data_IF_897217060250
#
_entry.id   IF_897217060250
#
_cell.length_a   1.000
_cell.length_b   1.000
_cell.length_c   1.000
_cell.angle_alpha   90.00
_cell.angle_beta   90.00
_cell.angle_gamma   90.00
#
_symmetry.space_group_name_H-M   'P 1'
#
loop_
_entity.id
_entity.type
_entity.pdbx_description
1 polymer ?
#
# COMPACT_ATOMS: atom_id res chain seq x y z
N UNK A 1 -42.76 -16.17 -7.58
CA UNK A 1 -42.90 -17.14 -8.99
C UNK A 1 -41.62 -17.53 -8.97
N UNK A 2 -41.46 -18.81 -9.04
CA UNK A 2 -39.89 -19.21 -9.19
C UNK A 2 -40.29 -19.53 -11.09
N UNK A 3 -39.05 -19.57 -10.98
CA UNK A 3 -38.53 -20.04 -12.92
C UNK A 3 -37.29 -19.91 -13.20
N UNK A 4 -35.95 -20.88 -12.52
CA UNK A 4 -35.63 -21.75 -13.05
C UNK A 4 -34.84 -22.12 -14.22
N UNK A 5 -33.87 -22.75 -14.34
CA UNK A 5 -32.80 -22.99 -14.88
C UNK A 5 -32.95 -23.86 -16.72
N UNK A 6 -32.50 -23.47 -17.26
CA UNK A 6 -32.31 -24.12 -18.72
C UNK A 6 -30.82 -23.95 -18.92
N UNK A 7 -29.69 -25.72 -18.24
CA UNK A 7 -28.69 -26.04 -19.14
C UNK A 7 -28.91 -26.75 -19.82
N UNK A 8 -28.32 -26.03 -21.07
CA UNK A 8 -28.28 -27.27 -22.21
C UNK A 8 -26.45 -27.68 -22.99
N UNK A 9 -25.61 -28.55 -22.01
CA UNK A 9 -24.56 -28.48 -22.86
C UNK A 9 -24.32 -29.36 -24.44
N UNK A 10 -23.30 -28.96 -25.07
CA UNK A 10 -23.02 -29.45 -25.97
C UNK A 10 -21.50 -29.78 -26.37
N UNK A 11 -20.94 -30.91 -26.27
CA UNK A 11 -20.09 -31.22 -26.29
C UNK A 11 -19.71 -31.94 -27.81
N UNK A 12 -18.69 -31.14 -28.57
CA UNK A 12 -18.77 -31.86 -30.02
C UNK A 12 -16.92 -31.83 -30.37
N UNK A 13 -16.56 -33.23 -29.72
CA UNK A 13 -15.51 -33.35 -30.29
C UNK A 13 -15.25 -34.28 -31.29
N UNK A 14 -14.27 -33.25 -32.76
CA UNK A 14 -14.34 -34.61 -33.76
C UNK A 14 -13.04 -33.03 -34.50
N UNK A 15 -11.69 -34.06 -33.97
CA UNK A 15 -10.29 -33.60 -34.66
C UNK A 15 -10.34 -33.94 -36.21
N UNK A 16 -9.95 -32.87 -37.49
CA UNK A 16 -9.29 -33.46 -38.48
C UNK A 16 -8.56 -32.05 -38.20
N UNK A 17 -6.80 -33.56 -38.62
CA UNK A 17 -5.43 -32.90 -38.75
C UNK A 17 -5.24 -32.85 -39.96
N UNK A 18 -4.98 -31.30 -40.77
CA UNK A 18 -4.65 -31.18 -41.57
C UNK A 18 -2.93 -30.51 -41.78
N UNK A 19 -1.96 -31.13 -42.27
CA UNK A 19 -0.37 -30.83 -42.06
C UNK A 19 -0.52 -30.24 -43.14
N UNK A 20 -0.39 -28.89 -43.28
CA UNK A 20 0.20 -27.80 -44.46
C UNK A 20 1.85 -27.49 -43.63
N UNK A 21 2.87 -27.79 -44.40
CA UNK A 21 4.02 -27.30 -44.08
C UNK A 21 4.31 -26.32 -44.61
N UNK A 22 4.39 -24.82 -43.79
CA UNK A 22 5.20 -23.96 -43.94
C UNK A 22 5.18 -22.79 -43.11
N UNK A 23 6.03 -22.68 -42.20
CA UNK A 23 6.28 -21.75 -40.86
C UNK A 23 5.97 -22.30 -39.64
N UNK A 24 7.05 -22.56 -39.12
CA UNK A 24 7.37 -23.14 -37.43
C UNK A 24 7.12 -22.29 -37.27
N UNK A 25 7.11 -21.66 -35.37
CA UNK A 25 5.80 -22.21 -34.50
C UNK A 25 5.17 -21.35 -33.91
N UNK A 26 3.49 -20.85 -34.29
CA UNK A 26 2.59 -20.32 -33.82
C UNK A 26 2.37 -21.53 -32.11
N UNK A 27 3.48 -21.39 -31.42
CA UNK A 27 2.42 -21.85 -29.97
C UNK A 27 1.55 -20.63 -29.39
N UNK A 28 0.39 -20.34 -29.33
CA UNK A 28 -0.24 -19.75 -28.83
C UNK A 28 -0.05 -20.37 -26.96
N UNK A 29 1.28 -19.50 -26.63
CA UNK A 29 1.09 -19.83 -25.09
C UNK A 29 -0.37 -19.30 -24.34
N UNK A 30 0.02 -20.37 -23.10
CA UNK A 30 -1.29 -19.91 -22.14
C UNK A 30 -1.29 -18.28 -22.26
N UNK A 31 -2.64 -17.48 -22.36
CA UNK A 31 -2.82 -16.53 -22.01
C UNK A 31 -2.26 -16.65 -20.40
N UNK A 32 -1.26 -16.13 -19.95
CA UNK A 32 -1.32 -15.74 -18.58
C UNK A 32 -2.56 -15.69 -18.17
N UNK A 33 -2.77 -15.93 -16.77
CA UNK A 33 -3.85 -15.42 -15.87
C UNK A 33 -3.57 -14.22 -15.76
N UNK A 34 -5.50 -13.24 -16.90
CA UNK A 34 -5.32 -11.67 -16.82
C UNK A 34 -5.11 -11.18 -15.75
N UNK A 35 -3.82 -10.73 -15.42
CA UNK A 35 -3.24 -10.22 -14.40
C UNK A 35 -3.97 -9.00 -14.46
N UNK A 36 -5.30 -9.02 -13.59
CA UNK A 36 -6.28 -8.06 -13.40
C UNK A 36 -5.16 -6.78 -13.31
N UNK A 37 -5.31 -6.26 -14.01
CA UNK A 37 -4.20 -4.70 -14.08
C UNK A 37 -4.24 -3.95 -12.76
N UNK A 38 -3.11 -4.58 -12.39
CA UNK A 38 -2.70 -4.30 -11.00
C UNK A 38 -2.68 -2.63 -11.56
N UNK A 39 -3.80 -2.00 -10.72
CA UNK A 39 -3.68 -0.45 -11.04
C UNK A 39 -2.27 -0.35 -11.09
N UNK A 40 -1.38 -0.03 -11.96
CA UNK A 40 -0.06 -0.22 -11.52
C UNK A 40 -0.27 1.12 -10.55
N UNK A 41 0.84 0.03 -9.18
CA UNK A 41 0.95 1.07 -8.35
C UNK A 41 1.99 2.18 -8.35
N UNK A 42 1.62 3.68 -8.44
CA UNK A 42 2.84 4.22 -8.81
C UNK A 42 3.93 4.38 -7.73
N UNK A 43 4.85 4.22 -8.33
CA UNK A 43 5.83 3.63 -7.66
C UNK A 43 6.25 4.87 -6.67
N UNK A 44 6.06 5.86 -6.55
CA UNK A 44 6.04 6.84 -5.52
C UNK A 44 4.77 7.13 -4.75
N UNK A 45 4.29 6.39 -4.65
CA UNK A 45 2.48 5.98 -3.91
C UNK A 45 3.14 4.99 -2.42
N UNK A 46 4.24 3.88 -3.37
CA UNK A 46 4.96 2.91 -3.16
C UNK A 46 5.86 3.17 -2.04
N UNK A 47 6.85 4.16 -2.34
CA UNK A 47 7.83 4.69 -1.59
C UNK A 47 7.18 5.71 -0.50
N UNK A 48 6.50 6.44 -0.93
CA UNK A 48 5.92 7.51 0.48
C UNK A 48 5.38 6.61 1.32
N UNK A 49 4.46 5.84 1.03
CA UNK A 49 3.84 4.56 1.86
C UNK A 49 4.93 3.50 2.76
N UNK A 50 6.27 3.26 2.38
CA UNK A 50 6.47 2.80 2.86
C UNK A 50 7.29 3.49 4.18
N UNK A 51 8.27 4.62 3.61
CA UNK A 51 8.30 5.47 4.17
C UNK A 51 7.33 5.92 5.70
N UNK A 52 6.24 6.10 5.25
CA UNK A 52 4.82 6.35 6.23
C UNK A 52 4.70 5.21 7.12
N UNK A 53 4.69 4.34 6.85
CA UNK A 53 4.39 3.08 7.85
C UNK A 53 5.75 2.59 8.37
N UNK A 54 6.79 2.60 8.28
CA UNK A 54 8.06 3.02 8.93
C UNK A 54 8.15 3.82 9.89
N UNK A 55 8.05 4.92 9.73
CA UNK A 55 7.88 6.48 10.43
C UNK A 55 6.66 6.29 11.41
N UNK A 56 5.17 5.68 11.09
CA UNK A 56 4.45 5.66 12.12
C UNK A 56 4.60 4.17 13.23
N UNK A 57 5.03 3.44 12.71
CA UNK A 57 6.00 2.27 13.73
C UNK A 57 6.45 3.00 14.90
N UNK A 58 7.68 3.78 14.50
CA UNK A 58 8.70 4.59 15.09
C UNK A 58 7.81 5.31 15.99
N UNK A 59 7.06 6.05 15.70
CA UNK A 59 6.61 7.19 16.40
C UNK A 59 5.27 6.52 17.21
N UNK A 60 4.90 5.15 16.64
CA UNK A 60 3.75 4.66 17.62
C UNK A 60 4.74 3.81 18.93
N UNK A 61 5.58 3.29 18.67
CA UNK A 61 6.36 2.74 19.69
C UNK A 61 6.61 3.75 20.64
N UNK A 62 7.56 5.18 20.26
CA UNK A 62 7.37 6.12 21.42
C UNK A 62 6.53 6.58 21.63
N UNK A 63 5.32 6.70 21.14
CA UNK A 63 3.84 6.92 21.96
C UNK A 63 3.92 6.38 22.95
N UNK A 64 4.07 5.08 23.25
CA UNK A 64 3.73 3.73 24.36
C UNK A 64 4.49 3.91 25.58
N UNK A 65 5.75 5.14 25.64
CA UNK A 65 6.58 5.55 26.85
C UNK A 65 6.27 6.66 26.88
N UNK A 66 5.58 7.29 26.38
CA UNK A 66 5.02 8.65 26.83
C UNK A 66 3.86 9.09 26.05
N UNK A 67 2.77 10.18 26.65
CA UNK A 67 1.91 10.78 25.90
C UNK A 67 1.91 11.60 24.77
N UNK A 68 3.15 11.83 25.55
CA UNK A 68 3.73 13.75 24.83
C UNK A 68 5.37 13.17 24.52
N UNK A 69 5.52 12.95 23.31
CA UNK A 69 6.85 12.74 22.41
C UNK A 69 7.10 13.14 21.03
N UNK A 70 8.26 13.46 20.63
CA UNK A 70 8.78 13.92 19.25
C UNK A 70 9.45 12.82 19.12
N UNK A 71 8.78 12.92 17.41
CA UNK A 71 9.96 11.76 16.92
C UNK A 71 10.93 12.37 16.14
N UNK A 72 12.00 12.72 15.85
CA UNK A 72 12.96 13.66 15.19
C UNK A 72 12.98 12.74 13.51
N UNK A 73 12.45 13.14 12.38
CA UNK A 73 13.54 12.90 11.18
C UNK A 73 14.75 13.44 10.91
N UNK A 74 15.29 13.03 9.52
CA UNK A 74 16.14 13.83 9.27
C UNK A 74 16.38 15.29 9.21
N UNK A 75 15.19 15.62 8.77
CA UNK A 75 14.94 17.32 8.75
C UNK A 75 13.22 17.14 9.78
N UNK A 76 12.81 18.69 10.59
CA UNK A 76 11.84 18.29 10.91
C UNK A 76 11.25 17.23 11.92
N UNK A 77 10.29 17.21 12.86
CA UNK A 77 9.98 16.17 13.43
C UNK A 77 8.16 15.63 13.35
N UNK A 78 7.82 14.70 14.11
CA UNK A 78 6.56 14.25 14.32
C UNK A 78 6.15 14.01 15.81
N UNK A 79 5.27 15.65 15.87
CA UNK A 79 4.97 15.85 17.39
C UNK A 79 3.74 14.99 17.59
N UNK A 80 4.10 14.29 18.76
CA UNK A 80 2.77 13.68 19.21
C UNK A 80 2.23 13.48 20.66
N UNK A 81 0.88 13.66 20.31
CA UNK A 81 -0.05 14.60 21.70
C UNK A 81 -0.96 13.50 21.41
N UNK A 82 -1.05 12.71 22.48
CA UNK A 82 -1.55 11.64 22.88
C UNK A 82 -2.23 10.97 21.58
N UNK A 83 -3.95 11.64 21.01
CA UNK A 83 -3.84 10.97 19.38
C UNK A 83 -4.33 11.94 18.21
N UNK A 84 -3.62 13.19 18.75
CA UNK A 84 -2.84 14.17 17.63
C UNK A 84 -1.77 14.16 17.38
N UNK A 85 -1.48 13.77 16.35
CA UNK A 85 -0.10 13.74 15.55
C UNK A 85 0.20 14.21 14.88
N UNK A 86 1.18 15.42 14.58
CA UNK A 86 1.45 16.81 13.82
C UNK A 86 2.49 16.35 13.19
N UNK A 87 2.78 16.12 11.85
CA UNK A 87 4.15 15.98 11.20
C UNK A 87 4.37 17.74 10.77
N UNK A 88 5.53 18.03 10.91
CA UNK A 88 6.25 19.64 10.74
C UNK A 88 7.25 19.37 10.05
N UNK A 89 7.31 19.10 9.00
CA UNK A 89 8.44 19.33 8.07
C UNK A 89 9.39 18.16 8.27
N UNK A 90 8.39 17.11 8.44
CA UNK A 90 9.05 15.90 9.01
C UNK A 90 9.33 15.24 7.90
N UNK A 91 11.25 14.65 7.70
CA UNK A 91 11.42 13.88 6.53
C UNK A 91 12.20 13.22 6.64
N UNK A 92 11.80 11.12 6.83
CA UNK A 92 12.49 10.35 7.41
C UNK A 92 13.87 10.25 6.54
N UNK A 93 14.14 10.81 5.50
CA UNK A 93 15.11 10.33 4.62
C UNK A 93 16.32 11.39 3.48
N UNK A 94 15.35 12.85 3.87
CA UNK A 94 16.16 14.28 3.63
C UNK A 94 15.67 14.39 2.16
N UNK A 95 14.92 13.23 1.85
CA UNK A 95 14.02 13.09 0.23
C UNK A 95 13.04 14.10 -0.12
N UNK A 96 12.33 13.29 0.86
CA UNK A 96 10.64 13.68 1.31
C UNK A 96 10.43 14.52 1.98
N UNK A 97 9.42 15.86 2.19
CA UNK A 97 9.15 16.23 3.39
C UNK A 97 7.42 16.09 3.45
N UNK A 98 7.28 15.53 4.72
CA UNK A 98 5.82 15.36 4.97
C UNK A 98 5.43 16.60 5.74
N UNK A 99 4.21 17.15 5.81
CA UNK A 99 3.52 17.83 6.43
C UNK A 99 1.97 17.22 6.46
N UNK A 100 1.58 17.92 8.16
CA UNK A 100 0.04 17.35 8.20
C UNK A 100 0.18 16.94 9.34
N UNK A 101 -1.56 16.89 9.68
CA UNK A 101 -1.98 15.89 10.81
C UNK A 101 -2.58 14.62 10.34
N UNK A 102 -2.18 13.86 11.82
CA UNK A 102 -2.89 12.24 12.18
C UNK A 102 -3.51 12.28 13.28
N UNK A 103 -4.98 12.31 13.06
CA UNK A 103 -5.20 11.51 14.05
C UNK A 103 -5.26 9.92 14.60
N UNK A 104 -5.19 9.54 15.32
CA UNK A 104 -4.49 8.13 16.16
C UNK A 104 -5.54 7.94 17.42
N UNK A 105 -6.57 6.89 16.68
CA UNK A 105 -7.44 6.42 17.49
C UNK A 105 -6.47 4.98 18.87
N UNK A 106 -5.31 5.78 19.29
CA UNK A 106 -4.47 4.48 19.94
C UNK A 106 -5.45 4.26 21.52
N UNK A 107 -6.84 5.07 21.98
CA UNK A 107 -7.81 4.30 23.26
C UNK A 107 -8.35 2.86 22.07
N UNK A 108 -8.23 2.40 21.03
CA UNK A 108 -9.45 1.95 20.33
C UNK A 108 -8.05 0.41 20.35
N UNK A 109 -6.96 0.39 21.25
CA UNK A 109 -5.98 -1.14 20.71
C UNK A 109 -6.85 -2.04 21.22
N UNK A 110 -6.91 -3.14 20.68
CA UNK A 110 -5.20 -3.51 19.46
C UNK A 110 -5.91 -3.33 17.82
N UNK A 111 -6.92 -2.33 17.40
CA UNK A 111 -7.24 -2.17 16.44
C UNK A 111 -7.28 -0.52 16.13
N UNK A 112 -6.07 0.00 16.13
CA UNK A 112 -6.15 1.18 15.80
C UNK A 112 -6.56 2.36 14.59
N UNK A 113 -7.41 3.08 14.71
CA UNK A 113 -7.67 3.85 13.69
C UNK A 113 -6.96 4.93 13.12
N UNK A 114 -6.78 5.29 12.31
CA UNK A 114 -5.58 6.49 11.80
C UNK A 114 -5.84 6.98 10.88
N UNK A 115 -6.47 8.37 10.76
CA UNK A 115 -6.82 9.26 9.90
C UNK A 115 -6.33 10.61 9.84
N UNK A 116 -6.05 11.13 8.41
CA UNK A 116 -5.82 12.45 8.22
C UNK A 116 -5.09 12.54 7.05
N UNK A 117 -4.76 14.21 6.90
CA UNK A 117 -4.06 14.62 5.53
C UNK A 117 -2.37 15.25 5.66
N UNK A 118 -2.21 14.54 5.02
CA UNK A 118 -0.35 14.62 4.70
C UNK A 118 0.01 15.32 3.09
N UNK A 119 0.33 16.26 3.70
CA UNK A 119 1.16 17.39 2.14
C UNK A 119 2.28 16.23 2.33
N UNK A 120 2.82 16.21 1.02
CA UNK A 120 3.81 15.61 0.30
C UNK A 120 4.99 16.54 -0.42
N UNK A 121 5.98 17.23 -0.11
CA UNK A 121 7.19 17.88 -0.82
C UNK A 121 8.14 17.35 -0.85
N UNK A 122 8.86 17.65 -1.94
CA UNK A 122 9.97 17.56 -2.40
C UNK A 122 10.31 16.62 -4.10
N UNK A 123 10.27 15.43 -4.30
CA UNK A 123 10.49 15.19 -5.72
C UNK A 123 9.26 15.14 -6.65
N UNK A 124 7.95 15.64 -6.03
CA UNK A 124 7.00 15.80 -6.30
C UNK A 124 6.01 16.56 -5.34
N UNK A 125 4.70 16.99 -5.60
CA UNK A 125 4.19 18.27 -4.60
C UNK A 125 2.76 17.49 -5.10
N UNK A 126 1.72 16.54 -4.19
CA UNK A 126 1.10 15.68 -4.01
C UNK A 126 0.55 16.06 -2.27
N UNK A 127 -1.42 16.01 -2.34
CA UNK A 127 -2.08 16.02 -1.35
C UNK A 127 -2.53 14.34 -0.62
N UNK A 128 -2.04 14.09 0.54
CA UNK A 128 -2.64 12.68 0.44
C UNK A 128 -3.70 12.23 1.54
N UNK A 129 -4.35 11.88 1.81
CA UNK A 129 -5.82 11.66 2.12
C UNK A 129 -5.26 10.25 2.78
N UNK A 130 -5.12 10.06 4.29
CA UNK A 130 -5.36 8.79 4.83
C UNK A 130 -6.31 8.37 5.68
N UNK A 131 -6.66 7.00 4.97
CA UNK A 131 -7.92 6.41 6.10
C UNK A 131 -7.67 4.95 6.60
N UNK A 132 -7.18 5.06 7.35
CA UNK A 132 -6.67 3.47 7.63
C UNK A 132 -6.60 2.89 8.92
N UNK A 133 -6.56 1.27 8.92
CA UNK A 133 -7.13 0.62 10.52
C UNK A 133 -5.37 0.07 11.05
N UNK A 134 -4.70 0.19 11.80
CA UNK A 134 -3.99 -0.32 12.35
C UNK A 134 -3.72 -1.82 13.16
N UNK A 135 -4.03 -2.82 13.17
CA UNK A 135 -3.62 -3.86 13.91
C UNK A 135 -2.47 -4.75 14.32
N UNK A 136 -2.54 -4.06 15.91
CA UNK A 136 -1.27 -4.71 16.36
C UNK A 136 -0.95 -6.06 17.07
N UNK A 137 -0.40 -6.84 16.20
CA UNK A 137 -0.22 -8.51 17.13
C UNK A 137 0.94 -8.79 17.37
N UNK A 138 0.94 -8.71 18.80
CA UNK A 138 2.79 -8.54 19.37
C UNK A 138 3.42 -7.87 19.09
N UNK A 139 4.43 -8.13 18.41
CA UNK A 139 5.68 -7.15 17.48
C UNK A 139 5.46 -6.78 16.48
N UNK A 140 4.17 -7.20 16.00
CA UNK A 140 4.01 -7.27 14.15
C UNK A 140 2.77 -5.93 14.18
N UNK A 141 3.08 -5.28 13.23
CA UNK A 141 1.73 -4.28 13.20
C UNK A 141 1.74 -4.40 11.25
N UNK A 142 -0.03 -4.64 11.38
CA UNK A 142 -0.22 -5.26 9.86
C UNK A 142 -1.58 -3.38 9.52
N UNK A 143 -1.69 -3.15 8.47
CA UNK A 143 -1.99 -1.74 7.77
C UNK A 143 -2.96 -2.37 7.13
N UNK A 144 -4.50 -1.91 6.90
CA UNK A 144 -5.45 -2.03 5.92
C UNK A 144 -5.90 -0.44 6.01
N UNK A 145 -6.66 -0.59 4.85
CA UNK A 145 -7.50 0.93 4.48
C UNK A 145 -7.07 1.43 3.20
N UNK A 146 -7.68 2.78 2.87
CA UNK A 146 -7.06 4.07 1.98
C UNK A 146 -6.53 4.52 1.96
N UNK A 147 -5.34 4.86 0.87
CA UNK A 147 -5.09 6.14 0.89
C UNK A 147 -5.12 6.96 -0.25
N UNK A 148 -5.69 8.36 -0.64
CA UNK A 148 -6.05 8.81 -1.58
C UNK A 148 -5.02 9.83 -1.58
N UNK A 149 -3.95 9.96 -3.10
CA UNK A 149 -3.62 10.77 -3.34
C UNK A 149 -4.32 11.39 -4.64
N UNK A 150 -3.98 12.51 -4.84
CA UNK A 150 -4.99 13.76 -5.74
C UNK A 150 -6.00 13.03 -6.04
N UNK A 151 -6.98 12.27 -5.39
CA UNK A 151 -8.07 12.19 -5.71
C UNK A 151 -8.40 10.86 -5.71
N UNK A 152 -7.32 9.95 -6.19
CA UNK A 152 -7.48 8.70 -6.40
C UNK A 152 -6.70 7.99 -5.12
N UNK A 153 -8.12 6.73 -5.43
CA UNK A 153 -7.67 5.76 -4.16
C UNK A 153 -6.98 4.54 -4.65
N UNK A 154 -6.40 4.35 -3.43
CA UNK A 154 -5.21 3.41 -3.48
C UNK A 154 -5.00 2.21 -1.94
N UNK A 155 -5.47 0.95 -2.36
CA UNK A 155 -5.46 0.25 -1.13
C UNK A 155 -4.35 0.31 -0.41
N UNK A 156 -4.32 0.13 0.70
CA UNK A 156 -3.54 0.24 1.67
C UNK A 156 -2.46 -0.90 1.73
N UNK A 157 -3.03 -1.93 1.53
CA UNK A 157 -2.42 -3.74 2.20
C UNK A 157 -1.48 -4.37 0.98
N UNK A 158 -1.91 -3.50 -0.15
CA UNK A 158 -1.52 -3.67 -1.78
C UNK A 158 -0.08 -2.79 -1.46
N UNK A 159 -0.48 -1.69 -1.30
CA UNK A 159 0.75 -0.62 -1.15
C UNK A 159 1.94 -1.05 -0.12
N UNK A 160 0.88 -1.78 0.94
CA UNK A 160 1.96 -2.21 2.13
C UNK A 160 2.89 -3.19 1.10
N UNK A 161 2.61 -3.90 1.06
CA UNK A 161 3.06 -5.38 0.00
C UNK A 161 3.71 -5.33 -0.82
N UNK A 162 3.29 -3.89 -1.79
CA UNK A 162 4.41 -3.57 -2.89
C UNK A 162 5.74 -2.82 -2.41
N UNK A 163 5.49 -1.96 -1.20
CA UNK A 163 7.03 -1.56 -0.74
C UNK A 163 7.22 -2.30 0.04
N UNK A 164 7.20 -3.16 0.87
CA UNK A 164 8.20 -4.58 1.52
C UNK A 164 8.78 -5.27 0.74
N UNK A 165 8.22 -5.32 -0.49
CA UNK A 165 8.88 -6.50 -2.09
C UNK A 165 9.98 -5.50 -2.53
N UNK A 166 9.45 -4.38 -2.74
CA UNK A 166 10.57 -3.28 -2.80
C UNK A 166 12.13 -3.11 -2.24
N UNK A 167 11.53 -3.24 -0.75
CA UNK A 167 12.64 -2.77 0.09
C UNK A 167 13.19 -4.27 0.18
N UNK A 168 12.66 -5.50 0.14
CA UNK A 168 13.90 -6.45 -0.33
C UNK A 168 14.67 -6.85 -1.42
N UNK A 169 13.91 -6.60 -2.55
CA UNK A 169 15.07 -6.40 -3.51
C UNK A 169 15.64 -5.43 -3.52
N UNK A 170 15.91 -4.09 -2.90
CA UNK A 170 17.07 -3.20 -2.76
C UNK A 170 17.72 -4.01 -1.92
N UNK A 171 17.60 -4.87 -0.65
CA UNK A 171 18.19 -5.53 0.14
C UNK A 171 19.16 -6.37 -0.23
N UNK A 172 18.38 -7.09 -1.65
CA UNK A 172 19.10 -8.61 -2.55
C UNK A 172 20.02 -7.74 -3.10
N UNK A 173 19.77 -6.42 -3.87
CA UNK A 173 21.00 -6.31 -4.62
C UNK A 173 22.14 -5.29 -4.56
N UNK A 174 22.21 -5.28 -2.97
CA UNK A 174 23.00 -4.15 -2.11
C UNK A 174 24.01 -5.21 -1.45
N UNK A 175 23.47 -6.52 -1.49
CA UNK A 175 24.39 -7.81 -1.36
C UNK A 175 25.82 -8.31 -2.00
#
# INVERSE_FOLDING_TARGET
MAKWLNTTTTLALCAVFLMTACGDDGKSTPMAPDEKATAQLPPEAVQVTGLLVASFQTAFFASLLADTTSVPGMSGSVEVMGNDWVLQDFSPDGMIVLNGALLVGKEQYPVIPVSGTIEVTGSQESTMVLDMVVSVAGSELSTTGTLTIDGVEFDMAALVTAAAAAAAAAAAAGG
#
